data_IF_795119968837
#
_entry.id   IF_795119968837
#
_cell.length_a   1.000
_cell.length_b   1.000
_cell.length_c   1.000
_cell.angle_alpha   90.00
_cell.angle_beta   90.00
_cell.angle_gamma   90.00
#
_symmetry.space_group_name_H-M   'P 1'
#
loop_
_entity.id
_entity.type
_entity.pdbx_description
1 polymer ?
#
# COMPACT_ATOMS: atom_id res chain seq x y z
N UNK A 1 1.81 10.43 -20.67
CA UNK A 1 1.69 11.26 -19.38
C UNK A 1 0.30 11.14 -18.53
N UNK A 2 -0.83 10.92 -19.45
CA UNK A 2 -1.93 10.53 -18.64
C UNK A 2 -1.74 9.05 -17.94
N UNK A 3 -1.43 8.15 -17.93
CA UNK A 3 -1.54 6.84 -17.26
C UNK A 3 -0.67 7.11 -16.19
N UNK A 4 0.35 8.35 -16.09
CA UNK A 4 1.41 8.29 -14.48
C UNK A 4 0.12 8.95 -13.79
N UNK A 5 0.05 9.91 -14.44
CA UNK A 5 -1.89 10.51 -13.63
C UNK A 5 -2.40 9.81 -13.13
N UNK A 6 -3.08 9.00 -13.68
CA UNK A 6 -4.13 7.73 -13.70
C UNK A 6 -3.23 7.21 -12.09
N UNK A 7 -2.60 6.33 -12.37
CA UNK A 7 -1.90 5.70 -11.21
C UNK A 7 -1.53 6.33 -10.32
N UNK A 8 -1.07 7.57 -9.83
CA UNK A 8 -0.96 8.23 -9.22
C UNK A 8 -2.42 8.43 -8.17
N UNK A 9 -3.17 8.92 -8.30
CA UNK A 9 -4.49 9.14 -8.24
C UNK A 9 -4.74 8.13 -7.58
N UNK A 10 -4.91 6.97 -8.59
CA UNK A 10 -5.82 5.78 -8.06
C UNK A 10 -5.16 4.85 -6.20
N UNK A 11 -3.47 5.07 -6.66
CA UNK A 11 -2.75 4.40 -5.33
C UNK A 11 -2.76 5.25 -4.50
N UNK A 12 -2.80 6.74 -4.86
CA UNK A 12 -2.64 8.12 -3.50
C UNK A 12 -3.49 8.85 -3.55
N UNK A 13 -3.73 9.75 -2.15
CA UNK A 13 -4.46 10.39 -1.74
C UNK A 13 -3.47 11.76 -2.88
N UNK A 14 -3.21 11.76 -3.64
CA UNK A 14 -2.55 12.74 -4.52
C UNK A 14 -3.45 13.21 -5.88
N UNK A 15 -3.70 14.19 -5.99
CA UNK A 15 -4.88 14.51 -6.55
C UNK A 15 -3.88 15.56 -7.54
N UNK A 16 -3.70 15.55 -8.54
CA UNK A 16 -2.94 16.22 -9.80
C UNK A 16 -3.98 17.12 -10.57
N UNK A 17 -4.91 16.34 -11.17
CA UNK A 17 -6.04 16.90 -12.13
C UNK A 17 -7.12 15.91 -11.37
N UNK A 18 -8.00 16.57 -10.99
CA UNK A 18 -9.30 16.10 -10.28
C UNK A 18 -10.23 16.44 -11.77
N UNK A 19 -9.94 16.49 -12.87
CA UNK A 19 -11.14 16.53 -14.36
C UNK A 19 -10.70 15.41 -14.81
N UNK A 20 -9.66 14.70 -14.65
CA UNK A 20 -9.01 13.22 -15.23
C UNK A 20 -10.31 12.50 -14.16
N UNK A 21 -11.17 12.16 -14.98
CA UNK A 21 -11.77 10.41 -14.85
C UNK A 21 -10.86 9.65 -14.60
N UNK A 22 -11.06 8.23 -14.05
CA UNK A 22 -10.11 7.09 -13.58
C UNK A 22 -11.57 6.04 -14.31
N UNK A 23 -11.21 5.80 -15.94
CA UNK A 23 -11.55 4.66 -16.18
C UNK A 23 -11.41 3.02 -16.59
N UNK A 24 -12.03 2.26 -16.03
CA UNK A 24 -11.28 1.01 -16.18
C UNK A 24 -10.49 0.77 -17.06
N UNK A 25 -10.47 0.97 -18.50
CA UNK A 25 -9.42 0.82 -19.75
C UNK A 25 -8.02 1.88 -19.54
N UNK A 26 -8.92 3.08 -18.91
CA UNK A 26 -7.81 3.71 -18.29
C UNK A 26 -6.36 3.58 -17.56
N UNK A 27 -6.93 2.78 -16.42
CA UNK A 27 -6.47 2.29 -15.22
C UNK A 27 -5.53 0.99 -15.62
N UNK A 28 -6.28 0.09 -16.39
CA UNK A 28 -5.90 -0.92 -17.42
C UNK A 28 -4.48 -0.37 -17.91
N UNK A 29 -4.16 0.63 -18.57
CA UNK A 29 -3.09 1.33 -19.13
C UNK A 29 -1.95 1.88 -18.17
N UNK A 30 -2.63 2.21 -17.53
CA UNK A 30 -1.60 2.75 -16.00
C UNK A 30 -0.99 1.87 -15.28
N UNK A 31 -1.72 0.46 -15.15
CA UNK A 31 -0.44 -0.67 -14.44
C UNK A 31 0.73 -0.46 -14.68
N UNK A 32 1.39 -0.15 -15.90
CA UNK A 32 2.90 -0.05 -16.10
C UNK A 32 3.72 1.08 -15.33
N UNK A 33 3.01 1.80 -15.07
CA UNK A 33 3.24 2.96 -13.75
C UNK A 33 3.05 2.69 -12.54
N UNK A 34 2.65 1.45 -11.69
CA UNK A 34 2.40 1.51 -10.58
C UNK A 34 3.68 1.51 -9.69
N UNK A 35 4.89 0.56 -10.21
CA UNK A 35 6.23 0.76 -9.31
C UNK A 35 6.80 1.96 -9.30
N UNK A 36 6.96 2.65 -10.15
CA UNK A 36 6.98 4.16 -10.14
C UNK A 36 6.30 5.02 -9.60
N UNK A 37 5.04 4.79 -9.05
CA UNK A 37 4.23 5.50 -8.05
C UNK A 37 5.20 4.81 -6.55
N UNK A 38 5.42 3.73 -6.71
CA UNK A 38 6.17 2.84 -5.84
C UNK A 38 7.57 3.76 -5.02
N UNK A 39 8.43 3.80 -6.44
CA UNK A 39 9.42 5.02 -5.72
C UNK A 39 9.16 6.41 -5.21
N UNK A 40 7.77 7.27 -5.87
CA UNK A 40 7.48 7.83 -5.41
C UNK A 40 7.72 8.42 -4.31
N UNK A 41 6.70 7.28 -3.59
CA UNK A 41 6.45 7.09 -2.25
C UNK A 41 7.43 6.64 -1.77
N UNK A 42 8.17 5.96 -2.24
CA UNK A 42 9.84 5.84 -1.03
C UNK A 42 10.65 6.71 -0.87
N UNK A 43 10.75 7.76 -2.31
CA UNK A 43 11.35 9.24 -2.35
C UNK A 43 10.77 10.06 -0.81
N UNK A 44 9.84 9.90 -0.62
CA UNK A 44 8.48 10.59 0.03
C UNK A 44 9.27 10.36 1.69
N UNK A 45 9.07 8.68 1.99
CA UNK A 45 9.47 8.62 3.64
C UNK A 45 10.92 8.44 3.30
N UNK A 46 12.06 8.39 2.64
CA UNK A 46 13.48 8.95 2.63
C UNK A 46 13.19 10.05 3.31
N UNK A 47 12.60 11.85 2.18
CA UNK A 47 12.80 12.98 2.74
C UNK A 47 11.67 12.74 4.11
N UNK A 48 11.33 11.92 4.47
CA UNK A 48 10.91 12.23 5.83
C UNK A 48 10.89 11.79 6.97
N UNK A 49 12.20 9.99 6.52
CA UNK A 49 12.95 9.98 7.21
C UNK A 49 13.81 10.72 8.26
N UNK A 50 14.69 11.27 7.05
CA UNK A 50 15.59 12.38 7.11
C UNK A 50 15.09 13.79 8.20
N UNK A 51 14.08 14.00 7.92
CA UNK A 51 13.23 15.45 8.52
C UNK A 51 12.65 14.72 10.27
N UNK A 52 12.31 13.73 10.03
CA UNK A 52 11.37 13.31 11.30
C UNK A 52 13.16 12.85 12.26
N UNK A 53 13.93 12.71 11.78
CA UNK A 53 15.51 11.89 12.71
C UNK A 53 16.74 13.10 12.93
N UNK A 54 16.60 13.86 11.48
CA UNK A 54 17.54 14.71 11.80
C UNK A 54 17.78 16.22 12.16
N UNK A 55 16.38 16.57 11.87
CA UNK A 55 15.60 18.01 11.88
C UNK A 55 14.69 18.34 13.55
N UNK A 56 14.02 17.00 13.51
CA UNK A 56 13.30 16.84 15.16
C UNK A 56 13.63 15.84 16.01
N UNK A 57 15.02 15.35 15.56
CA UNK A 57 15.76 14.64 16.35
C UNK A 57 14.85 13.65 17.17
N UNK A 58 13.62 12.94 16.39
CA UNK A 58 12.91 12.29 17.24
C UNK A 58 13.30 10.65 17.47
N UNK A 59 13.10 10.11 18.43
CA UNK A 59 13.32 8.36 18.55
C UNK A 59 13.47 7.80 17.62
N UNK A 60 13.93 6.94 17.13
CA UNK A 60 14.00 5.57 16.07
C UNK A 60 12.56 4.77 16.07
N UNK A 61 12.01 4.65 17.28
CA UNK A 61 11.12 4.06 16.99
C UNK A 61 9.58 5.16 16.85
N UNK A 62 9.49 6.31 17.31
CA UNK A 62 8.48 7.34 16.74
C UNK A 62 8.81 7.83 15.18
N UNK A 63 10.15 7.86 14.93
CA UNK A 63 10.34 7.76 13.12
C UNK A 63 9.95 6.74 12.67
N UNK A 64 10.06 5.58 13.29
CA UNK A 64 9.53 4.45 12.11
C UNK A 64 7.42 4.25 12.02
N UNK A 65 6.90 4.34 13.49
CA UNK A 65 5.69 4.84 13.32
C UNK A 65 5.13 5.82 12.59
N UNK A 66 6.02 7.28 12.20
CA UNK A 66 5.38 7.89 11.79
C UNK A 66 5.47 8.00 10.22
N UNK A 67 6.54 6.64 10.17
CA UNK A 67 6.63 6.44 8.29
C UNK A 67 5.49 6.26 8.14
N UNK A 68 4.87 4.78 8.79
CA UNK A 68 4.19 3.93 8.59
C UNK A 68 2.65 4.99 8.55
N UNK A 69 2.70 5.30 9.25
CA UNK A 69 1.45 6.36 9.19
C UNK A 69 1.27 7.25 8.02
N UNK A 70 2.36 8.00 7.78
CA UNK A 70 2.65 8.87 6.57
C UNK A 70 2.04 8.23 5.50
N UNK A 71 2.66 6.91 5.23
CA UNK A 71 2.38 5.69 4.00
C UNK A 71 1.07 5.36 3.88
N UNK A 72 0.18 5.07 4.91
CA UNK A 72 -1.29 4.89 4.99
C UNK A 72 -1.73 5.83 4.77
N UNK A 73 -1.38 6.86 5.16
CA UNK A 73 -2.47 8.38 4.74
C UNK A 73 -2.03 8.59 3.62
N UNK A 74 -0.58 8.33 2.92
CA UNK A 74 -0.61 8.80 1.18
C UNK A 74 -1.24 7.79 0.60
N UNK A 75 -1.65 6.91 1.02
CA UNK A 75 -2.05 5.98 -0.17
C UNK A 75 -3.66 5.31 0.22
N UNK A 76 -3.94 6.57 1.33
CA UNK A 76 -5.40 6.10 1.79
C UNK A 76 -6.07 4.77 2.25
N UNK A 77 -4.89 3.45 2.33
CA UNK A 77 -5.02 2.03 3.15
C UNK A 77 -5.12 1.44 1.84
N UNK A 78 -5.22 1.74 0.80
CA UNK A 78 -6.13 0.75 -0.36
C UNK A 78 -5.46 -1.12 -0.06
N UNK A 79 -4.61 -1.21 0.07
CA UNK A 79 -3.81 -2.02 0.05
C UNK A 79 -4.02 -2.84 1.46
N UNK A 80 -4.41 -2.00 2.44
CA UNK A 80 -4.29 -2.44 3.84
C UNK A 80 -5.82 -3.21 3.81
N UNK A 81 -6.71 -2.74 3.34
CA UNK A 81 -8.25 -2.47 3.16
C UNK A 81 -8.44 -4.11 2.83
N UNK A 82 -7.73 -4.06 1.46
CA UNK A 82 -7.75 -5.04 0.70
C UNK A 82 -7.09 -6.52 1.08
N UNK A 83 -6.07 -6.20 2.28
CA UNK A 83 -5.70 -7.01 2.70
C UNK A 83 -6.66 -7.89 4.09
N UNK A 84 -7.03 -6.83 4.71
CA UNK A 84 -8.50 -7.96 5.68
C UNK A 84 -9.31 -7.84 5.38
N UNK A 85 -9.71 -7.51 3.71
CA UNK A 85 -11.07 -7.87 3.40
C UNK A 85 -10.52 -9.20 2.67
N UNK A 86 -9.61 -9.77 2.21
CA UNK A 86 -8.93 -10.75 1.70
C UNK A 86 -9.27 -11.99 3.23
N UNK A 87 -8.73 -11.78 4.06
CA UNK A 87 -8.47 -12.42 5.01
C UNK A 87 -9.89 -12.62 5.87
N UNK A 88 -11.09 -11.74 6.00
CA UNK A 88 -11.90 -12.05 5.93
C UNK A 88 -12.85 -12.91 5.51
N UNK A 89 -13.00 -12.93 4.34
CA UNK A 89 -13.62 -13.59 3.12
C UNK A 89 -13.08 -14.58 3.66
N UNK A 90 -11.62 -15.01 3.46
CA UNK A 90 -11.04 -16.42 2.98
C UNK A 90 -11.08 -17.00 4.60
N UNK A 91 -11.19 -16.14 5.80
CA UNK A 91 -11.83 -17.25 6.96
C UNK A 91 -12.89 -16.87 7.19
N UNK A 92 -14.09 -16.80 7.01
CA UNK A 92 -15.38 -16.73 6.81
C UNK A 92 -16.44 -17.85 6.33
N UNK A 93 -15.55 -17.81 4.65
CA UNK A 93 -16.51 -19.09 4.41
C UNK A 93 -15.29 -19.93 3.10
N UNK A 94 -15.90 -20.78 3.02
CA UNK A 94 -14.92 -21.81 2.18
C UNK A 94 -15.53 -21.67 0.29
N UNK A 95 -17.01 -20.92 0.89
CA UNK A 95 -17.28 -21.25 -0.81
C UNK A 95 -17.12 -19.79 -1.61
N UNK A 96 -16.81 -19.68 -2.80
CA UNK A 96 -16.08 -18.62 -3.47
C UNK A 96 -17.54 -17.42 -3.42
N UNK A 97 -18.25 -18.04 -3.54
CA UNK A 97 -19.05 -16.81 -3.76
C UNK A 97 -19.69 -15.98 -2.55
N UNK A 98 -19.63 -16.71 -1.12
CA UNK A 98 -19.25 -16.10 0.11
C UNK A 98 -18.47 -15.61 0.54
N UNK A 99 -17.23 -15.57 -0.43
CA UNK A 99 -16.05 -15.28 -0.14
C UNK A 99 -15.75 -13.90 -0.15
N UNK A 100 -16.43 -14.01 -1.83
CA UNK A 100 -16.96 -12.61 -2.39
C UNK A 100 -17.73 -11.89 -1.72
N UNK A 101 -18.53 -12.04 -1.16
CA UNK A 101 -19.86 -11.34 -0.46
C UNK A 101 -19.18 -10.95 1.19
N UNK A 102 -18.19 -11.64 1.61
CA UNK A 102 -17.84 -11.20 2.87
C UNK A 102 -16.49 -10.01 2.18
N UNK A 103 -16.24 -10.17 1.32
CA UNK A 103 -15.04 -9.04 1.05
C UNK A 103 -15.75 -7.70 0.35
N UNK A 104 -17.22 -7.23 -0.11
CA UNK A 104 -17.91 -6.59 -0.51
C UNK A 104 -18.65 -5.72 0.72
N UNK A 105 -18.76 -6.27 2.16
CA UNK A 105 -19.11 -6.17 3.17
C UNK A 105 -18.18 -4.71 3.32
N UNK A 106 -18.76 -3.72 4.07
CA UNK A 106 -17.99 -2.62 4.50
C UNK A 106 -17.45 -2.85 6.38
N UNK A 107 -18.15 -3.94 6.68
CA UNK A 107 -17.79 -4.77 8.02
C UNK A 107 -16.54 -5.32 7.97
N UNK A 108 -15.52 -5.01 8.69
CA UNK A 108 -14.21 -5.45 9.65
C UNK A 108 -14.24 -6.29 10.18
N UNK A 109 -13.95 -7.75 9.81
CA UNK A 109 -13.81 -8.80 10.62
C UNK A 109 -12.96 -9.08 11.73
N UNK A 110 -13.01 -9.66 12.81
CA UNK A 110 -11.74 -9.85 14.06
C UNK A 110 -10.31 -10.51 13.12
N UNK A 111 -10.52 -11.48 11.85
CA UNK A 111 -9.42 -11.48 11.35
C UNK A 111 -8.71 -10.86 11.11
N UNK A 112 -9.43 -9.79 9.74
CA UNK A 112 -8.78 -8.64 9.49
C UNK A 112 -8.19 -7.23 9.98
N UNK A 113 -8.60 -7.52 10.97
CA UNK A 113 -8.33 -6.15 12.29
C UNK A 113 -7.06 -6.76 13.07
N UNK A 114 -6.95 -8.42 13.20
CA UNK A 114 -5.62 -9.16 13.79
C UNK A 114 -4.49 -9.35 12.46
N UNK A 115 -5.07 -9.39 10.89
CA UNK A 115 -3.61 -9.39 10.15
C UNK A 115 -2.93 -7.67 9.92
N UNK A 116 -4.13 -6.33 10.21
CA UNK A 116 -3.75 -5.32 10.20
C UNK A 116 -2.65 -5.32 11.40
N UNK A 117 -2.89 -5.49 12.55
CA UNK A 117 -2.03 -5.34 13.67
C UNK A 117 -0.78 -6.12 13.46
N UNK A 118 -1.18 -7.28 12.84
CA UNK A 118 0.35 -8.30 12.89
C UNK A 118 1.38 -7.51 11.76
N UNK A 119 0.20 -7.07 10.63
CA UNK A 119 1.32 -6.29 9.46
C UNK A 119 1.87 -5.52 10.04
N UNK A 120 1.06 -4.65 10.35
CA UNK A 120 1.86 -2.79 11.09
C UNK A 120 2.98 -2.77 11.71
N UNK A 121 2.96 -3.99 12.63
CA UNK A 121 3.81 -3.96 14.10
C UNK A 121 4.90 -4.44 12.99
N UNK A 122 4.70 -5.74 12.58
CA UNK A 122 5.77 -5.95 11.62
C UNK A 122 6.75 -5.08 11.05
N UNK A 123 6.14 -4.39 10.22
CA UNK A 123 6.47 -3.19 9.45
C UNK A 123 7.67 -2.19 10.49
N UNK A 124 6.71 -2.15 11.38
CA UNK A 124 8.02 -0.98 12.63
C UNK A 124 8.76 -1.39 13.15
N UNK A 125 8.61 -2.92 13.53
CA UNK A 125 9.92 -4.12 14.08
C UNK A 125 10.94 -4.09 12.90
N UNK A 126 10.54 -4.38 11.83
CA UNK A 126 11.70 -4.45 10.54
C UNK A 126 12.45 -3.05 10.25
N UNK A 127 11.65 -2.25 10.24
CA UNK A 127 12.12 -0.77 9.61
C UNK A 127 13.60 -0.36 10.84
N UNK A 128 13.08 -0.76 12.50
CA UNK A 128 13.79 -0.70 13.48
C UNK A 128 14.76 -2.22 13.42
N UNK A 129 15.11 -2.72 12.73
CA UNK A 129 15.65 -3.73 12.80
C UNK A 129 17.05 -3.95 11.98
N UNK A 130 16.47 -3.03 10.51
CA UNK A 130 17.20 -2.50 9.38
C UNK A 130 18.86 -1.35 10.21
N UNK A 131 19.69 -2.13 9.33
CA UNK A 131 21.11 -1.22 9.57
C UNK A 131 20.33 0.21 8.93
N UNK A 132 21.11 1.42 9.77
CA UNK A 132 21.09 2.58 9.05
C UNK A 132 21.49 3.16 8.22
N UNK A 133 22.57 2.09 7.61
CA UNK A 133 23.09 2.22 6.06
C UNK A 133 21.91 1.70 4.96
N UNK A 134 21.58 0.98 5.38
CA UNK A 134 20.04 0.48 4.66
C UNK A 134 18.82 0.60 4.42
N UNK A 135 18.69 1.00 5.43
CA UNK A 135 17.07 1.92 5.71
C UNK A 135 16.47 2.68 4.82
N UNK A 136 17.39 3.89 4.19
CA UNK A 136 16.67 4.24 2.48
C UNK A 136 16.61 3.61 1.57
N UNK A 137 17.49 2.46 1.68
CA UNK A 137 16.54 1.22 0.21
C UNK A 137 15.78 0.43 0.35
N UNK A 138 15.79 0.54 2.20
CA UNK A 138 14.74 -0.40 2.62
C UNK A 138 13.15 0.72 2.19
N UNK A 139 13.73 2.00 2.61
CA UNK A 139 12.06 2.70 2.69
C UNK A 139 11.64 2.49 1.07
N UNK A 140 12.55 3.28 0.00
CA UNK A 140 12.68 3.19 -1.06
C UNK A 140 11.70 1.94 -2.03
N UNK A 141 12.60 0.54 -1.41
CA UNK A 141 11.68 -0.86 -2.03
C UNK A 141 10.92 -1.79 -1.49
N UNK A 142 10.65 -1.15 -0.20
CA UNK A 142 9.02 -1.61 0.58
C UNK A 142 7.76 -1.23 -0.51
N UNK A 143 7.76 0.18 -1.15
CA UNK A 143 6.50 0.08 -1.39
C UNK A 143 6.85 0.19 -2.78
N UNK A 144 8.21 0.04 -3.71
CA UNK A 144 7.76 0.01 -4.84
C UNK A 144 7.91 -1.75 -5.30
N UNK A 145 8.28 -2.35 -3.86
CA UNK A 145 8.07 -4.07 -4.59
C UNK A 145 6.37 -4.82 -4.32
N UNK A 146 5.58 -3.17 -3.22
CA UNK A 146 4.13 -3.97 -3.41
C UNK A 146 3.66 -3.48 -4.13
N UNK A 147 3.90 -1.93 -5.15
CA UNK A 147 3.52 -1.90 -6.46
C UNK A 147 3.60 -2.32 -7.74
N UNK A 148 4.19 -3.23 -7.71
CA UNK A 148 4.79 -4.00 -8.30
C UNK A 148 4.33 -5.42 -8.41
N UNK A 149 3.99 -5.78 -6.97
CA UNK A 149 3.02 -7.17 -6.62
C UNK A 149 1.90 -6.76 -7.16
N UNK A 150 1.06 -5.76 -7.24
CA UNK A 150 -0.09 -5.54 -8.26
C UNK A 150 0.07 -5.94 -9.30
N UNK A 151 1.38 -5.51 -10.34
CA UNK A 151 1.38 -5.64 -11.79
C UNK A 151 1.40 -6.94 -12.07
N UNK A 152 2.34 -7.77 -11.44
CA UNK A 152 2.31 -9.03 -11.45
C UNK A 152 1.06 -10.16 -11.11
N UNK A 153 0.19 -9.49 -10.15
CA UNK A 153 -1.13 -10.27 -9.65
C UNK A 153 -1.65 -10.43 -10.90
N UNK A 154 -2.12 -9.30 -11.71
CA UNK A 154 -2.96 -8.73 -12.59
C UNK A 154 -2.65 -9.46 -14.08
N UNK A 155 -1.28 -9.88 -14.00
CA UNK A 155 -0.47 -10.55 -14.98
C UNK A 155 -0.74 -12.15 -15.26
N UNK A 156 -0.77 -12.22 -13.93
CA UNK A 156 -0.40 -14.34 -13.74
C UNK A 156 -1.85 -14.77 -12.75
N UNK A 157 -2.94 -13.71 -12.26
CA UNK A 157 -3.89 -14.11 -11.90
C UNK A 157 -5.20 -14.01 -12.51
N UNK A 158 -6.12 -14.97 -12.34
CA UNK A 158 -7.23 -15.35 -12.98
C UNK A 158 -8.16 -14.22 -12.38
N UNK A 159 -9.32 -13.85 -13.46
CA UNK A 159 -9.93 -12.88 -12.69
C UNK A 159 -10.79 -13.10 -11.69
N UNK A 160 -10.58 -12.79 -10.65
CA UNK A 160 -11.50 -13.14 -9.58
C UNK A 160 -12.70 -13.87 -9.57
N UNK A 161 -13.35 -13.31 -10.60
CA UNK A 161 -15.22 -13.22 -10.72
C UNK A 161 -15.46 -13.87 -12.02
N UNK A 162 -14.60 -14.35 -12.69
CA UNK A 162 -14.77 -15.43 -13.94
C UNK A 162 -15.22 -17.08 -13.03
#
# INVERSE_FOLDING_TARGET
MWGFVIALQFLTRLTINPNIEVTEKGLGKSIAFFPVIGCVLGCILIVANIFLSRVLFLSPLTVNLLLIIILIWLTGGLHLDGLADTIDGLSGAKEKEKILSIMRDSCVGVMGVLSLICLLGMKVCFLGEIQPEFKNQALLLMPLMGRWGIVIACCLGPYARD
#
